data_IF_280375974589
#
_entry.id   IF_280375974589
#
_cell.length_a   1.000
_cell.length_b   1.000
_cell.length_c   1.000
_cell.angle_alpha   90.00
_cell.angle_beta   90.00
_cell.angle_gamma   90.00
#
_symmetry.space_group_name_H-M   'P 1'
#
loop_
_entity.id
_entity.type
_entity.pdbx_description
1 polymer ?
#
# COMPACT_ATOMS: atom_id res chain seq x y z
N UNK A 1 -46.99 -52.83 28.85
CA UNK A 1 -47.03 -51.81 29.56
C UNK A 1 -45.73 -50.64 29.80
N UNK A 2 -46.26 -49.45 29.46
CA UNK A 2 -45.97 -47.93 29.21
C UNK A 2 -44.32 -48.09 27.92
N UNK A 3 -44.73 -46.63 26.92
CA UNK A 3 -45.72 -45.57 27.12
C UNK A 3 -45.44 -44.77 26.03
N UNK A 4 -46.35 -44.34 24.88
CA UNK A 4 -46.23 -43.69 23.61
C UNK A 4 -45.94 -42.21 23.83
N UNK A 5 -44.96 -41.12 23.20
CA UNK A 5 -44.89 -40.21 22.56
C UNK A 5 -43.59 -40.02 21.83
N UNK A 6 -43.85 -39.56 20.29
CA UNK A 6 -44.22 -38.73 19.40
C UNK A 6 -43.15 -37.42 19.53
N UNK A 7 -42.74 -37.35 18.15
CA UNK A 7 -42.55 -35.91 17.57
C UNK A 7 -40.92 -35.36 17.56
N UNK A 8 -40.71 -35.61 16.20
CA UNK A 8 -40.02 -34.20 15.59
C UNK A 8 -39.37 -33.17 14.97
N UNK A 9 -38.10 -33.47 15.10
CA UNK A 9 -37.25 -32.31 14.47
C UNK A 9 -36.61 -33.13 13.38
N UNK A 10 -37.02 -32.53 12.00
CA UNK A 10 -35.74 -31.88 11.02
C UNK A 10 -35.21 -30.93 11.17
N UNK A 11 -34.04 -31.04 11.22
CA UNK A 11 -33.18 -29.90 11.50
C UNK A 11 -32.06 -29.95 10.06
N UNK A 12 -32.04 -28.46 8.94
CA UNK A 12 -31.14 -28.44 8.09
C UNK A 12 -30.27 -27.70 8.46
N UNK A 13 -28.91 -27.72 7.32
CA UNK A 13 -28.15 -26.70 7.12
C UNK A 13 -26.86 -27.22 7.56
N UNK A 14 -25.73 -27.04 6.53
CA UNK A 14 -24.56 -26.89 6.78
C UNK A 14 -24.33 -25.34 6.91
N UNK A 15 -23.40 -25.54 8.06
CA UNK A 15 -22.48 -24.50 8.07
C UNK A 15 -21.01 -25.18 7.40
N UNK A 16 -21.05 -24.90 6.37
CA UNK A 16 -19.45 -24.49 6.15
C UNK A 16 -18.69 -23.59 6.84
N UNK A 17 -17.58 -23.84 7.76
CA UNK A 17 -16.74 -23.53 8.60
C UNK A 17 -16.00 -22.32 7.26
N UNK A 18 -16.47 -21.84 6.82
CA UNK A 18 -15.90 -20.06 6.67
C UNK A 18 -14.76 -19.83 7.66
N UNK A 19 -13.71 -20.37 7.59
CA UNK A 19 -12.82 -19.77 8.29
C UNK A 19 -12.52 -18.56 7.92
N UNK A 20 -12.93 -17.51 8.01
CA UNK A 20 -12.92 -16.43 8.07
C UNK A 20 -11.49 -16.15 9.04
N UNK A 21 -10.34 -16.70 7.74
CA UNK A 21 -8.89 -15.90 8.43
C UNK A 21 -9.01 -14.59 8.26
N UNK A 22 -9.24 -14.57 9.73
CA UNK A 22 -8.78 -13.09 10.41
C UNK A 22 -7.33 -12.79 9.56
N UNK A 23 -7.61 -11.78 7.87
CA UNK A 23 -6.61 -11.15 7.60
C UNK A 23 -6.19 -10.25 8.37
N UNK A 24 -5.25 -10.52 9.18
CA UNK A 24 -4.57 -9.15 9.36
C UNK A 24 -4.39 -8.04 8.79
N UNK A 25 -5.19 -7.61 8.38
CA UNK A 25 -5.31 -6.40 7.37
C UNK A 25 -4.57 -4.93 7.89
N UNK A 26 -3.04 -5.15 7.08
CA UNK A 26 -2.01 -4.28 7.16
C UNK A 26 -2.93 -3.59 6.10
N UNK A 27 -2.34 -2.12 6.27
CA UNK A 27 -2.52 -1.21 5.36
C UNK A 27 -1.29 -0.08 5.43
N UNK A 28 -1.46 0.25 4.12
CA UNK A 28 -0.59 1.58 3.68
C UNK A 28 -0.87 2.71 2.78
N UNK A 29 -1.39 3.79 2.81
CA UNK A 29 -1.40 4.40 1.71
C UNK A 29 0.34 4.94 1.26
N UNK A 30 0.06 4.94 0.08
CA UNK A 30 0.72 5.39 -1.41
C UNK A 30 0.70 6.97 -1.42
N UNK A 31 1.32 7.58 -1.83
CA UNK A 31 1.25 8.96 -1.80
C UNK A 31 2.32 10.26 -2.75
N UNK A 32 2.11 10.13 -3.87
CA UNK A 32 3.17 10.83 -5.19
C UNK A 32 3.36 12.23 -4.28
N UNK A 33 4.32 12.68 -3.79
CA UNK A 33 4.41 14.02 -3.23
C UNK A 33 5.08 15.47 -3.97
N UNK A 34 6.13 14.63 -4.93
CA UNK A 34 6.78 15.65 -5.50
C UNK A 34 7.08 15.07 -6.91
N UNK A 35 7.55 16.06 -7.92
CA UNK A 35 8.24 15.32 -9.47
C UNK A 35 9.50 16.57 -9.49
N UNK A 36 10.70 16.62 -9.50
CA UNK A 36 11.55 17.27 -10.13
C UNK A 36 12.66 16.69 -11.44
N UNK A 37 12.53 17.64 -11.61
CA UNK A 37 14.12 17.79 -12.63
C UNK A 37 15.80 17.85 -11.53
N UNK A 38 15.99 16.70 -11.38
CA UNK A 38 17.23 16.40 -10.74
C UNK A 38 18.84 17.49 -11.56
N UNK A 39 18.83 16.13 -12.61
CA UNK A 39 19.93 17.22 -13.84
C UNK A 39 20.12 15.83 -14.82
N UNK A 40 21.01 16.32 -16.39
CA UNK A 40 21.04 15.38 -17.23
C UNK A 40 19.70 14.64 -18.16
N UNK A 41 18.56 15.21 -18.07
CA UNK A 41 17.53 14.35 -17.81
C UNK A 41 16.71 13.32 -17.64
N UNK A 42 17.45 13.54 -15.76
CA UNK A 42 16.74 12.73 -14.74
C UNK A 42 15.71 13.52 -13.90
N UNK A 43 14.83 12.49 -13.84
CA UNK A 43 13.40 13.57 -13.29
C UNK A 43 13.25 12.61 -11.87
N UNK A 44 13.56 12.89 -10.71
CA UNK A 44 13.43 13.02 -9.40
C UNK A 44 11.57 12.40 -8.75
N UNK A 45 11.32 11.54 -8.54
CA UNK A 45 9.98 11.43 -7.88
C UNK A 45 10.14 10.72 -6.28
N UNK A 46 8.93 11.57 -5.09
CA UNK A 46 9.53 11.51 -4.27
C UNK A 46 8.14 10.88 -3.88
N UNK A 47 7.73 9.99 -3.11
CA UNK A 47 6.13 9.11 -2.38
C UNK A 47 6.62 9.25 -0.94
N UNK A 48 5.45 9.03 -0.50
CA UNK A 48 5.23 8.72 1.08
C UNK A 48 4.55 7.51 1.34
N UNK A 49 4.80 6.70 2.21
CA UNK A 49 4.20 5.57 2.64
C UNK A 49 3.33 5.75 4.13
N UNK A 50 1.93 5.91 4.54
CA UNK A 50 1.89 5.74 5.56
C UNK A 50 1.04 4.47 5.96
N UNK A 51 0.94 3.52 6.97
CA UNK A 51 0.81 2.76 7.54
C UNK A 51 -0.88 2.71 8.66
N UNK A 52 -1.20 4.18 8.55
CA UNK A 52 -2.44 4.91 9.06
C UNK A 52 -2.49 4.94 10.29
N UNK A 53 -1.63 4.46 10.94
CA UNK A 53 -0.69 4.89 12.69
C UNK A 53 -2.17 4.13 13.86
N UNK A 54 -2.37 4.75 15.16
CA UNK A 54 -2.99 3.99 15.89
C UNK A 54 -4.38 3.71 16.01
N UNK A 55 -5.08 4.37 14.65
CA UNK A 55 -6.50 3.79 14.09
C UNK A 55 -6.46 2.26 13.55
N UNK A 56 -5.48 1.65 13.62
CA UNK A 56 -5.56 0.35 13.27
C UNK A 56 -5.26 -0.16 14.79
N UNK A 57 -6.34 -0.99 15.24
CA UNK A 57 -6.38 -2.02 16.53
C UNK A 57 -5.49 -3.47 15.94
N UNK A 58 -3.87 -3.18 15.43
CA UNK A 58 -3.32 -4.53 15.21
C UNK A 58 -2.17 -4.32 15.61
N UNK A 59 -1.32 -5.20 16.74
CA UNK A 59 0.01 -5.31 16.84
C UNK A 59 0.89 -5.75 15.77
N UNK A 60 0.77 -5.47 14.85
CA UNK A 60 1.43 -6.23 13.29
C UNK A 60 1.20 -5.10 12.14
N UNK A 61 1.03 -3.54 12.74
CA UNK A 61 1.52 -2.54 11.24
C UNK A 61 2.95 -2.51 10.81
N UNK A 62 3.06 -2.91 11.12
CA UNK A 62 4.81 -2.79 10.71
C UNK A 62 5.05 -3.65 9.39
N UNK A 63 5.90 -2.65 8.53
CA UNK A 63 6.53 -3.49 7.24
C UNK A 63 8.28 -3.62 7.13
N UNK A 64 8.34 -4.53 7.02
CA UNK A 64 9.78 -4.79 6.42
C UNK A 64 10.26 -3.72 4.97
N UNK A 65 11.58 -4.34 4.62
CA UNK A 65 12.02 -3.05 3.44
C UNK A 65 10.81 -3.77 2.14
N UNK A 66 10.45 -2.54 1.70
CA UNK A 66 9.13 -3.23 0.11
C UNK A 66 10.29 -3.10 -1.01
N UNK A 67 10.03 -3.61 -1.74
CA UNK A 67 9.71 -2.83 -3.59
C UNK A 67 8.88 -3.19 -3.90
N UNK A 68 8.17 -2.13 -4.69
CA UNK A 68 6.71 -2.30 -5.19
C UNK A 68 7.31 -1.58 -6.49
N UNK A 69 7.05 -2.66 -7.51
CA UNK A 69 6.91 -1.96 -9.01
C UNK A 69 6.08 -1.41 -9.59
N UNK A 70 6.10 -0.27 -9.97
CA UNK A 70 5.23 0.94 -10.08
C UNK A 70 5.59 0.58 -11.67
N UNK A 71 4.06 0.68 -12.22
CA UNK A 71 3.68 0.84 -13.71
C UNK A 71 3.86 2.35 -13.85
N UNK A 72 4.12 3.17 -14.83
CA UNK A 72 4.54 4.38 -15.16
C UNK A 72 3.48 4.54 -16.29
N UNK A 73 2.45 5.54 -16.39
CA UNK A 73 1.43 5.79 -17.79
C UNK A 73 1.88 7.11 -17.88
N UNK A 74 1.40 7.41 -19.38
CA UNK A 74 1.12 8.66 -19.57
C UNK A 74 -0.05 9.23 -19.51
N UNK A 75 -0.02 10.52 -20.10
CA UNK A 75 -2.07 10.98 -20.20
C UNK A 75 -2.55 10.43 -21.15
N UNK A 76 -2.09 9.72 -21.77
CA UNK A 76 -3.30 9.02 -22.50
C UNK A 76 -3.30 7.39 -21.62
N UNK A 77 -2.66 7.59 -20.78
CA UNK A 77 -2.93 5.64 -20.36
C UNK A 77 -1.89 4.73 -21.30
N UNK A 78 -0.81 5.11 -21.94
CA UNK A 78 -0.06 4.38 -22.45
C UNK A 78 0.95 4.56 -21.27
N UNK A 79 1.35 2.56 -21.01
CA UNK A 79 2.25 2.48 -20.55
C UNK A 79 3.50 2.95 -20.76
N UNK A 80 4.61 3.83 -20.34
CA UNK A 80 5.96 3.92 -20.63
C UNK A 80 6.80 2.95 -20.02
N UNK A 81 7.03 1.60 -18.91
CA UNK A 81 6.99 0.68 -18.32
C UNK A 81 6.80 0.61 -16.81
N UNK A 82 8.14 -0.49 -16.29
CA UNK A 82 7.68 -0.33 -15.08
C UNK A 82 9.28 0.00 -14.24
N UNK A 83 8.62 -0.01 -13.24
CA UNK A 83 10.75 0.74 -12.02
C UNK A 83 9.49 -0.15 -10.86
N UNK A 84 11.26 -0.07 -10.04
CA UNK A 84 10.92 -1.20 -8.56
C UNK A 84 11.23 0.24 -7.88
N UNK A 85 10.41 0.90 -7.09
CA UNK A 85 10.44 1.96 -6.12
C UNK A 85 11.16 0.98 -4.60
N UNK A 86 12.14 1.39 -4.06
CA UNK A 86 12.51 0.75 -2.79
C UNK A 86 12.22 1.47 -1.56
N UNK A 87 11.80 0.74 -0.90
CA UNK A 87 11.28 1.25 0.43
C UNK A 87 12.12 0.90 1.96
N UNK A 88 12.63 1.72 2.69
CA UNK A 88 13.00 1.49 3.97
C UNK A 88 11.65 0.92 4.69
N UNK A 89 11.86 0.30 6.01
CA UNK A 89 10.90 -0.77 6.96
C UNK A 89 10.86 0.43 7.53
N UNK A 90 9.49 0.66 8.20
CA UNK A 90 8.20 1.25 9.12
C UNK A 90 7.11 0.88 9.36
N UNK A 91 7.12 1.83 10.05
CA UNK A 91 5.74 1.32 10.92
C UNK A 91 5.78 0.68 12.61
N UNK A 92 7.00 0.30 12.81
CA UNK A 92 7.27 -0.16 13.96
C UNK A 92 7.10 0.76 15.09
N UNK A 93 6.76 1.68 14.63
CA UNK A 93 6.74 2.85 16.23
C UNK A 93 5.05 4.09 15.36
N UNK A 94 4.85 5.02 16.42
CA UNK A 94 4.38 6.26 15.90
C UNK A 94 5.27 7.34 15.74
N UNK A 95 6.34 7.08 15.42
CA UNK A 95 7.66 7.99 14.72
C UNK A 95 7.74 7.09 13.54
N UNK A 96 7.90 6.16 13.36
CA UNK A 96 8.22 5.58 11.54
C UNK A 96 6.54 5.12 11.38
N UNK A 97 5.27 5.56 11.54
CA UNK A 97 4.51 5.26 11.13
C UNK A 97 4.33 5.89 9.67
N UNK A 98 5.35 7.01 8.80
CA UNK A 98 5.53 7.27 7.93
C UNK A 98 6.90 7.41 7.34
N UNK A 99 7.15 6.69 5.95
CA UNK A 99 8.59 6.99 5.42
C UNK A 99 8.18 7.70 3.99
N UNK A 100 9.33 7.94 3.34
CA UNK A 100 9.65 8.39 2.55
C UNK A 100 10.26 7.54 1.78
N UNK A 101 10.26 7.59 0.35
CA UNK A 101 10.92 6.99 -0.82
C UNK A 101 11.02 7.92 -2.31
N UNK A 102 12.04 7.36 -2.78
CA UNK A 102 12.65 7.74 -4.32
C UNK A 102 12.41 7.24 -5.16
N UNK A 103 12.36 7.80 -6.63
CA UNK A 103 12.84 6.92 -8.19
C UNK A 103 13.61 8.21 -8.25
N UNK A 104 14.41 7.87 -9.31
CA UNK A 104 15.22 8.36 -9.95
C UNK A 104 15.38 7.49 -11.40
N UNK A 105 14.63 8.29 -12.43
CA UNK A 105 14.51 8.07 -13.89
C UNK A 105 14.78 8.92 -14.57
N UNK A 106 15.43 8.55 -16.16
CA UNK A 106 15.20 9.00 -17.42
C UNK A 106 13.76 9.89 -17.07
N UNK A 107 13.89 11.00 -17.47
CA UNK A 107 12.90 12.14 -17.60
C UNK A 107 11.56 11.65 -18.56
N UNK A 108 10.01 10.91 -17.99
CA UNK A 108 9.32 10.59 -19.19
C UNK A 108 8.01 11.76 -18.83
N UNK A 109 7.03 11.58 -19.96
CA UNK A 109 5.75 12.36 -19.59
C UNK A 109 5.02 12.01 -18.55
N UNK A 110 5.45 11.16 -17.77
CA UNK A 110 4.33 10.02 -16.92
C UNK A 110 3.51 11.12 -15.99
N UNK A 111 2.32 10.66 -16.15
CA UNK A 111 0.87 11.19 -15.48
C UNK A 111 0.33 10.01 -14.31
N UNK A 112 0.54 9.36 -14.18
CA UNK A 112 0.26 7.90 -13.30
C UNK A 112 1.30 6.94 -13.00
N UNK A 113 1.16 7.03 -11.24
CA UNK A 113 2.28 5.36 -11.22
C UNK A 113 1.23 4.82 -10.72
N UNK A 114 0.87 3.46 -11.16
CA UNK A 114 0.33 2.28 -10.72
C UNK A 114 0.54 1.16 -9.59
N UNK A 115 0.86 0.78 -8.63
CA UNK A 115 1.63 -0.46 -8.22
C UNK A 115 0.80 -1.76 -8.65
N UNK A 116 1.59 -2.30 -9.19
CA UNK A 116 1.55 -3.72 -9.87
C UNK A 116 1.73 -4.99 -9.03
N UNK A 117 2.87 -4.71 -8.62
CA UNK A 117 3.99 -5.72 -7.80
C UNK A 117 4.09 -4.70 -6.58
N UNK A 118 3.98 -5.57 -5.13
CA UNK A 118 4.40 -5.61 -4.23
C UNK A 118 5.16 -6.93 -3.72
N UNK A 119 6.72 -6.34 -3.08
CA UNK A 119 7.47 -7.79 -1.95
C UNK A 119 8.19 -7.31 -0.64
N UNK A 120 7.96 -7.56 0.05
CA UNK A 120 8.44 -7.67 1.54
C UNK A 120 9.28 -7.97 1.48
N UNK A 121 10.36 -7.92 2.82
CA UNK A 121 11.85 -8.52 2.54
C UNK A 121 11.17 -9.02 4.33
N UNK A 122 10.71 -10.08 4.86
CA UNK A 122 10.68 -10.91 5.51
C UNK A 122 11.58 -11.28 6.63
N UNK A 123 12.59 -11.03 7.47
CA UNK A 123 13.89 -11.66 7.84
C UNK A 123 14.80 -12.29 6.92
N UNK A 124 15.45 -11.16 5.54
CA UNK A 124 15.57 -12.02 4.45
C UNK A 124 15.11 -13.03 3.75
N UNK A 125 13.69 -13.07 3.80
CA UNK A 125 12.65 -13.63 2.22
C UNK A 125 11.95 -12.94 1.92
N UNK A 126 11.70 -13.03 0.69
CA UNK A 126 10.88 -12.16 0.28
C UNK A 126 9.61 -12.55 -0.07
N UNK A 127 8.44 -11.87 0.15
CA UNK A 127 7.42 -12.40 0.34
C UNK A 127 6.57 -11.42 -0.24
N UNK A 128 5.99 -11.70 -1.96
CA UNK A 128 4.86 -11.01 -2.18
C UNK A 128 3.71 -10.66 -1.35
N UNK A 129 3.15 -9.51 -1.21
CA UNK A 129 2.06 -8.89 -0.62
C UNK A 129 0.86 -9.05 -1.58
N UNK A 130 0.13 -9.04 -0.97
CA UNK A 130 -1.68 -8.83 -1.54
C UNK A 130 -2.10 -7.04 -2.25
N UNK A 131 -2.00 -6.66 -3.16
CA UNK A 131 -1.99 -5.53 -3.39
C UNK A 131 -3.15 -4.79 -2.69
N UNK A 132 -4.18 -5.67 -1.74
CA UNK A 132 -5.14 -5.20 -1.00
C UNK A 132 -5.10 -4.37 0.24
N UNK A 133 -3.73 -4.40 -0.02
CA UNK A 133 -2.82 -3.92 1.41
C UNK A 133 -3.07 -2.24 1.15
N UNK A 134 -2.94 -1.94 -0.13
CA UNK A 134 -1.98 -0.46 -0.78
C UNK A 134 -3.57 0.54 -0.81
N UNK A 135 -3.34 1.49 -0.64
CA UNK A 135 -4.59 2.72 -1.43
C UNK A 135 -3.33 3.65 -1.29
N UNK A 136 -4.08 3.84 -3.08
CA UNK A 136 -2.90 5.05 -3.90
C UNK A 136 -3.73 6.33 -3.33
N UNK A 137 -3.22 7.59 -2.49
CA UNK A 137 -3.78 8.55 -2.48
C UNK A 137 -3.43 9.90 -2.99
N UNK A 138 -4.12 10.41 -3.81
CA UNK A 138 -3.83 11.76 -4.33
C UNK A 138 -4.39 13.02 -4.56
N UNK A 139 -3.90 13.82 -3.14
CA UNK A 139 -4.28 15.07 -2.96
C UNK A 139 -3.84 16.31 -3.36
N UNK A 140 -4.56 16.89 -4.11
CA UNK A 140 -4.25 17.81 -4.50
C UNK A 140 -3.18 19.25 -3.38
N UNK A 141 -1.80 18.66 -3.85
CA UNK A 141 -1.08 19.81 -3.29
C UNK A 141 -0.94 21.12 -3.09
N UNK A 142 -0.99 22.16 -1.81
CA UNK A 142 -0.98 23.12 -1.84
C UNK A 142 0.20 24.03 -2.25
N UNK A 143 0.44 24.97 -2.41
CA UNK A 143 1.17 25.57 -3.20
C UNK A 143 1.99 26.90 -2.23
N UNK A 144 3.51 26.72 -2.16
CA UNK A 144 4.18 27.12 -1.86
C UNK A 144 4.57 28.68 -2.14
N UNK A 145 4.83 29.59 -1.71
CA UNK A 145 5.09 31.54 -1.63
C UNK A 145 6.07 31.65 -0.44
N UNK A 146 7.14 32.61 -0.97
CA UNK A 146 7.53 33.41 0.18
C UNK A 146 7.50 34.36 0.20
N UNK A 147 7.16 35.19 1.34
CA UNK A 147 6.84 36.66 0.89
C UNK A 147 8.23 37.45 0.82
N UNK A 148 7.79 38.56 -0.06
CA UNK A 148 8.98 39.38 -0.67
C UNK A 148 9.47 40.08 0.92
N UNK A 149 11.07 39.99 0.98
CA UNK A 149 11.95 40.82 1.44
C UNK A 149 11.49 42.36 1.03
N UNK A 150 11.02 43.30 2.26
CA UNK A 150 10.86 44.83 2.02
C UNK A 150 12.02 45.35 2.17
#
# INVERSE_FOLDING_TARGET
MNKIKSVFAIGLLAASAFSLAEEQQRYASITHTSSNFINQGYCGYSFTLDNGGNHMVLDHAEFGALELTLRMKDRQEKVLGDKILEVEPFGDSSATRVTFAGLEIPCEDVAEFEVVKAVEDQNGSKVELPLSIFEANNPELAKMSVAEKK
#
